data_IF_644074927525
#
_entry.id   IF_644074927525
#
_cell.length_a   1.000
_cell.length_b   1.000
_cell.length_c   1.000
_cell.angle_alpha   90.00
_cell.angle_beta   90.00
_cell.angle_gamma   90.00
#
_symmetry.space_group_name_H-M   'P 1'
#
loop_
_entity.id
_entity.type
_entity.pdbx_description
1 polymer ?
#
# COMPACT_ATOMS: atom_id res chain seq x y z
N UNK A 1 -14.55 37.65 -39.17
CA UNK A 1 -13.46 36.16 -38.80
C UNK A 1 -12.72 36.07 -37.44
N UNK A 2 -13.45 35.41 -36.97
CA UNK A 2 -13.38 35.20 -35.44
C UNK A 2 -12.36 33.70 -35.06
N UNK A 3 -11.18 33.53 -34.48
CA UNK A 3 -10.01 33.16 -34.83
C UNK A 3 -10.68 32.11 -33.11
N UNK A 4 -10.74 30.65 -33.26
CA UNK A 4 -11.07 29.70 -32.32
C UNK A 4 -9.85 29.18 -32.15
N UNK A 5 -9.11 29.88 -30.83
CA UNK A 5 -8.22 29.11 -30.35
C UNK A 5 -8.36 28.02 -29.09
N UNK A 6 -8.34 26.97 -29.92
CA UNK A 6 -8.24 25.53 -29.14
C UNK A 6 -7.28 25.40 -28.48
N UNK A 7 -7.62 25.08 -26.87
CA UNK A 7 -6.76 25.09 -26.00
C UNK A 7 -6.25 23.43 -25.55
N UNK A 8 -5.60 22.95 -26.20
CA UNK A 8 -5.29 21.40 -25.76
C UNK A 8 -4.94 21.48 -24.91
N UNK A 9 -5.48 20.63 -24.02
CA UNK A 9 -5.23 20.62 -22.54
C UNK A 9 -4.22 19.19 -22.33
N UNK A 10 -3.14 19.80 -22.44
CA UNK A 10 -1.63 18.31 -22.13
C UNK A 10 -2.20 17.63 -21.01
N UNK A 11 -3.01 16.28 -21.33
CA UNK A 11 -2.82 15.65 -19.93
C UNK A 11 -1.71 15.39 -20.14
N UNK A 12 -0.82 15.57 -19.24
CA UNK A 12 0.22 14.60 -18.65
C UNK A 12 -0.10 13.14 -17.73
N UNK A 13 0.38 12.57 -18.43
CA UNK A 13 -0.11 10.76 -18.21
C UNK A 13 0.86 11.06 -17.38
N UNK A 14 0.20 11.02 -15.65
CA UNK A 14 0.34 10.97 -14.49
C UNK A 14 1.42 9.19 -14.46
N UNK A 15 2.17 9.69 -13.98
CA UNK A 15 3.49 8.62 -13.54
C UNK A 15 2.77 7.41 -12.40
N UNK A 16 2.12 6.62 -13.17
CA UNK A 16 1.52 5.37 -11.95
C UNK A 16 2.29 4.76 -10.95
N UNK A 17 3.83 5.34 -11.08
CA UNK A 17 4.59 4.53 -9.80
C UNK A 17 4.64 5.30 -9.36
N UNK A 18 4.92 6.88 -9.26
CA UNK A 18 4.83 7.55 -8.27
C UNK A 18 3.83 8.22 -6.95
N UNK A 19 3.11 7.55 -6.83
CA UNK A 19 2.34 7.60 -5.38
C UNK A 19 2.56 6.02 -4.59
N UNK A 20 3.56 5.12 -5.13
CA UNK A 20 3.83 4.21 -4.26
C UNK A 20 4.89 4.70 -3.90
N UNK A 21 5.84 5.01 -4.48
CA UNK A 21 7.23 6.05 -3.42
C UNK A 21 6.95 6.71 -2.39
N UNK A 22 5.56 7.39 -1.89
CA UNK A 22 5.33 7.64 -0.53
C UNK A 22 5.51 6.91 0.13
N UNK A 23 5.09 5.43 0.39
CA UNK A 23 5.45 4.49 1.37
C UNK A 23 7.14 4.54 1.29
N UNK A 24 8.06 5.24 0.86
CA UNK A 24 9.17 4.60 1.42
C UNK A 24 9.39 5.55 2.62
N UNK A 25 10.43 4.80 3.38
CA UNK A 25 11.04 5.31 4.96
C UNK A 25 10.65 4.82 5.71
N UNK A 26 10.93 4.99 7.37
CA UNK A 26 10.63 4.56 8.58
C UNK A 26 9.34 5.73 9.15
N UNK A 27 8.43 4.37 9.44
CA UNK A 27 7.17 4.77 9.80
C UNK A 27 7.21 4.53 11.64
N UNK A 28 6.57 5.17 12.24
CA UNK A 28 5.98 4.82 13.65
C UNK A 28 4.49 4.81 13.61
N UNK A 29 4.12 3.21 14.04
CA UNK A 29 2.73 2.61 13.48
C UNK A 29 2.29 2.75 15.21
N UNK A 30 1.16 3.62 15.57
CA UNK A 30 0.41 3.32 16.34
C UNK A 30 -0.76 2.40 16.44
N UNK A 31 -1.29 2.05 17.23
CA UNK A 31 -2.20 0.57 17.56
C UNK A 31 -3.58 1.48 18.23
N UNK A 32 -4.55 1.06 17.84
CA UNK A 32 -5.84 1.92 18.64
C UNK A 32 -5.72 0.64 19.93
N UNK A 33 -6.11 1.05 21.01
CA UNK A 33 -6.01 -0.12 22.15
C UNK A 33 -4.99 -0.25 22.90
N UNK A 34 -3.88 1.11 22.84
CA UNK A 34 -2.57 1.51 23.56
C UNK A 34 -1.15 0.67 23.66
N UNK A 35 -1.65 -0.81 22.82
CA UNK A 35 -0.41 -1.77 22.30
C UNK A 35 1.03 -0.77 22.05
N UNK A 36 2.14 -1.48 22.66
CA UNK A 36 3.42 0.03 22.14
C UNK A 36 3.83 0.15 20.66
N UNK A 37 4.01 1.05 20.19
CA UNK A 37 4.58 1.68 18.93
C UNK A 37 5.47 0.47 18.01
N UNK A 38 5.10 0.02 17.00
CA UNK A 38 6.14 -0.46 15.97
C UNK A 38 6.74 0.34 15.22
N UNK A 39 8.05 0.08 14.91
CA UNK A 39 8.95 0.28 13.81
C UNK A 39 8.80 -0.58 12.68
N UNK A 40 8.26 0.59 11.82
CA UNK A 40 8.36 0.28 9.86
C UNK A 40 9.15 0.97 9.48
N UNK A 41 9.86 -0.10 8.85
CA UNK A 41 10.91 0.44 8.13
C UNK A 41 10.83 -0.25 6.19
N UNK A 42 10.00 0.47 5.28
CA UNK A 42 10.00 0.61 4.22
C UNK A 42 11.18 1.13 2.96
N UNK A 43 11.89 0.74 2.57
CA UNK A 43 13.14 0.44 1.71
C UNK A 43 12.59 0.08 -0.12
N UNK A 44 11.93 1.09 -0.64
CA UNK A 44 11.11 1.06 -1.68
C UNK A 44 12.00 1.37 -3.23
N UNK A 45 12.18 0.71 -4.09
CA UNK A 45 12.71 1.14 -5.00
C UNK A 45 11.86 1.03 -6.47
N UNK A 46 12.32 1.80 -7.60
CA UNK A 46 11.84 1.58 -8.98
C UNK A 46 12.69 0.52 -9.49
N UNK A 47 12.02 -1.07 -9.87
CA UNK A 47 12.80 -1.40 -11.13
C UNK A 47 12.05 -1.85 -12.45
N UNK A 48 12.00 -1.09 -13.53
CA UNK A 48 11.80 -0.79 -14.77
C UNK A 48 10.17 -0.34 -14.35
N UNK A 49 8.97 -1.12 -14.51
CA UNK A 49 7.85 -0.65 -15.07
C UNK A 49 7.37 -1.47 -13.69
N UNK A 50 7.85 -1.36 -11.87
CA UNK A 50 7.26 -2.17 -10.97
C UNK A 50 8.09 -1.25 -9.86
N UNK A 51 7.29 -1.42 -9.19
CA UNK A 51 8.08 -1.26 -7.51
C UNK A 51 8.44 -2.05 -6.39
N UNK A 52 9.57 -2.25 -6.02
CA UNK A 52 10.17 -3.14 -5.04
C UNK A 52 9.71 -2.12 -3.60
N UNK A 53 9.62 -2.64 -2.34
CA UNK A 53 10.08 -2.62 -1.05
C UNK A 53 10.01 -3.80 -0.02
N UNK A 54 11.70 -3.34 0.29
CA UNK A 54 12.19 -3.98 1.50
C UNK A 54 11.58 -3.72 2.93
N UNK A 55 10.73 -4.65 3.44
CA UNK A 55 10.02 -4.18 4.78
C UNK A 55 10.23 -4.82 5.44
N UNK A 56 10.30 -4.10 6.85
CA UNK A 56 10.80 -4.67 8.02
C UNK A 56 9.86 -3.84 9.52
N UNK A 57 9.83 -4.90 10.26
CA UNK A 57 8.98 -4.22 11.59
C UNK A 57 10.12 -4.35 12.91
N UNK A 58 10.37 -3.37 13.70
CA UNK A 58 10.99 -3.49 14.70
C UNK A 58 12.29 -4.37 14.23
N UNK A 59 13.02 -3.71 13.39
CA UNK A 59 14.02 -4.51 12.94
C UNK A 59 14.53 -6.06 12.47
N UNK A 60 13.63 -6.32 12.60
CA UNK A 60 13.33 -7.87 12.02
C UNK A 60 13.30 -8.29 10.70
N UNK A 61 13.29 -9.87 10.23
CA UNK A 61 13.66 -9.84 8.94
C UNK A 61 12.77 -9.26 7.64
N UNK A 62 13.39 -8.40 6.53
CA UNK A 62 12.74 -8.52 5.75
C UNK A 62 11.89 -9.19 4.95
N UNK A 63 10.57 -8.45 4.57
CA UNK A 63 10.01 -9.27 3.67
C UNK A 63 10.02 -8.22 2.25
N UNK A 64 9.68 -8.69 1.14
CA UNK A 64 9.79 -8.25 0.22
C UNK A 64 8.43 -7.94 -0.84
N UNK A 65 7.95 -6.85 -0.48
CA UNK A 65 6.81 -6.34 -1.31
C UNK A 65 6.73 -5.47 -2.61
N UNK A 66 6.21 -6.34 -3.68
CA UNK A 66 6.10 -6.38 -5.18
C UNK A 66 5.05 -5.58 -5.59
N UNK A 67 4.72 -4.12 -6.27
CA UNK A 67 3.23 -3.76 -6.56
C UNK A 67 3.77 -3.42 -8.35
N UNK A 68 3.23 -3.89 -9.14
CA UNK A 68 2.66 -4.15 -10.39
C UNK A 68 1.58 -3.23 -10.97
N UNK A 69 1.52 -2.01 -11.26
CA UNK A 69 0.40 -1.20 -12.27
C UNK A 69 -0.26 -2.30 -13.28
N UNK A 70 -1.70 -2.17 -13.24
CA UNK A 70 -2.49 -2.62 -14.66
C UNK A 70 -2.06 -1.69 -15.24
N UNK A 71 -1.73 -2.10 -16.42
CA UNK A 71 -2.14 -0.84 -17.77
C UNK A 71 -3.45 -0.94 -18.21
N UNK A 72 -4.28 -1.72 -17.75
CA UNK A 72 -5.84 -1.69 -18.06
C UNK A 72 -6.71 -1.00 -17.36
N UNK A 73 -5.80 -0.32 -16.01
CA UNK A 73 -7.31 0.28 -15.07
C UNK A 73 -5.67 1.05 -14.17
N UNK A 74 -5.44 2.20 -14.66
CA UNK A 74 -5.16 3.30 -14.00
C UNK A 74 -5.36 3.56 -12.63
N UNK A 75 -4.53 3.85 -11.29
CA UNK A 75 -4.74 3.64 -9.99
C UNK A 75 -5.25 2.18 -9.39
N UNK A 76 -4.61 0.87 -10.37
CA UNK A 76 -4.87 -0.13 -10.03
C UNK A 76 -3.40 -0.85 -10.01
N UNK A 77 -3.20 -1.63 -8.87
CA UNK A 77 -1.91 -2.78 -8.98
C UNK A 77 -2.38 -4.12 -8.46
N UNK A 78 -1.47 -5.29 -9.02
CA UNK A 78 -1.40 -6.15 -8.43
C UNK A 78 -0.14 -5.95 -7.43
N UNK A 79 -0.51 -6.95 -6.48
CA UNK A 79 0.75 -6.89 -4.90
C UNK A 79 1.38 -8.32 -4.90
N UNK A 80 2.22 -8.27 -4.16
CA UNK A 80 2.69 -9.46 -3.95
C UNK A 80 4.00 -9.69 -2.91
N UNK A 81 3.44 -10.61 -1.55
CA UNK A 81 4.76 -10.28 -0.61
C UNK A 81 5.32 -11.55 -0.69
N UNK A 82 6.56 -11.47 -0.51
CA UNK A 82 7.13 -12.33 -0.46
C UNK A 82 8.25 -12.21 0.79
N UNK A 83 7.88 -13.51 1.63
CA UNK A 83 8.30 -13.48 3.35
C UNK A 83 9.82 -13.95 3.29
N UNK A 84 10.45 -13.35 4.59
CA UNK A 84 12.02 -13.73 4.55
C UNK A 84 12.42 -15.36 4.44
N UNK A 85 11.79 -15.86 4.98
CA UNK A 85 12.11 -17.34 4.49
C UNK A 85 11.63 -17.55 2.64
N UNK A 86 11.30 -16.78 2.08
CA UNK A 86 11.84 -16.94 0.33
C UNK A 86 10.34 -17.73 -0.04
N UNK A 87 9.48 -17.65 0.81
CA UNK A 87 7.96 -18.03 0.61
C UNK A 87 7.03 -16.72 -0.23
N UNK A 88 6.67 -16.54 -1.82
CA UNK A 88 5.51 -15.87 -1.81
C UNK A 88 3.84 -15.99 -1.43
N UNK A 89 3.44 -15.29 -0.95
CA UNK A 89 1.99 -14.78 -1.12
C UNK A 89 1.33 -15.44 -2.06
N UNK A 90 0.29 -15.80 -2.19
CA UNK A 90 -1.12 -15.35 -2.79
C UNK A 90 -0.89 -13.81 -3.57
N UNK A 91 -1.05 -13.42 -5.11
CA UNK A 91 -0.90 -12.40 -5.48
C UNK A 91 -2.22 -11.47 -4.89
N UNK A 92 -2.14 -10.42 -4.55
CA UNK A 92 -3.01 -9.54 -3.98
C UNK A 92 -3.77 -8.24 -5.01
N UNK A 93 -4.58 -7.65 -4.44
CA UNK A 93 -5.12 -6.16 -5.38
C UNK A 93 -4.61 -4.80 -4.59
N UNK A 94 -4.34 -4.00 -4.97
CA UNK A 94 -4.30 -2.66 -4.46
C UNK A 94 -4.77 -1.07 -5.38
N UNK A 95 -5.80 -1.03 -4.81
CA UNK A 95 -6.66 0.36 -5.43
C UNK A 95 -6.31 1.44 -4.71
N UNK A 96 -5.85 2.88 -5.39
CA UNK A 96 -5.21 3.85 -5.18
C UNK A 96 -6.46 4.75 -5.65
N UNK A 97 -7.22 5.42 -4.68
CA UNK A 97 -8.12 6.64 -4.97
C UNK A 97 -8.00 7.35 -4.40
N UNK A 98 -7.31 8.76 -4.84
CA UNK A 98 -6.97 9.95 -3.80
C UNK A 98 -6.23 9.36 -3.28
N UNK A 99 -6.51 10.01 -1.89
CA UNK A 99 -5.52 9.84 -0.84
C UNK A 99 -6.08 8.39 0.30
N UNK A 100 -6.70 7.44 -0.60
CA UNK A 100 -6.98 6.10 0.00
C UNK A 100 -6.53 5.40 -0.95
N UNK A 101 -5.91 4.25 0.00
CA UNK A 101 -5.08 2.85 -0.83
C UNK A 101 -5.80 1.59 0.09
N UNK A 102 -6.60 1.21 -0.99
CA UNK A 102 -7.07 -0.14 -0.28
C UNK A 102 -6.25 -1.46 -0.72
N UNK A 103 -5.96 -2.39 -0.20
CA UNK A 103 -4.98 -3.64 -0.36
C UNK A 103 -6.07 -4.72 -0.33
N UNK A 104 -6.26 -5.68 -0.56
CA UNK A 104 -6.95 -6.66 -1.00
C UNK A 104 -6.29 -8.19 -1.22
N UNK A 105 -6.07 -8.92 -0.78
CA UNK A 105 -5.79 -10.03 -0.10
C UNK A 105 -6.99 -11.15 0.67
N UNK A 106 -5.96 -12.31 -0.16
CA UNK A 106 -6.72 -13.87 0.86
C UNK A 106 -5.16 -14.86 1.09
N UNK A 107 -5.91 -15.89 1.88
CA UNK A 107 -5.09 -16.91 2.56
C UNK A 107 -6.13 -17.88 2.59
N UNK A 108 -5.57 -18.60 1.56
CA UNK A 108 -6.42 -20.43 1.93
C UNK A 108 -5.78 -21.18 2.95
N UNK A 109 -6.06 -21.28 4.09
CA UNK A 109 -5.86 -21.72 5.37
C UNK A 109 -6.71 -22.90 5.39
N UNK A 110 -6.32 -24.38 5.14
CA UNK A 110 -6.93 -25.62 5.33
C UNK A 110 -8.17 -26.50 4.80
N UNK A 111 -8.66 -25.26 3.63
CA UNK A 111 -9.35 -25.63 3.11
C UNK A 111 -10.61 -24.25 3.18
N UNK A 112 -9.85 -23.22 3.74
CA UNK A 112 -11.00 -21.85 4.30
C UNK A 112 -9.70 -20.94 3.99
N UNK A 113 -10.71 -20.12 2.84
CA UNK A 113 -10.37 -18.97 2.39
C UNK A 113 -10.52 -17.67 3.32
N UNK A 114 -9.27 -17.35 3.76
CA UNK A 114 -10.05 -16.01 4.55
C UNK A 114 -9.33 -14.70 3.65
N UNK A 115 -10.19 -14.01 3.52
CA UNK A 115 -9.95 -12.78 3.21
C UNK A 115 -9.33 -11.30 3.85
N UNK A 116 -8.52 -10.47 3.36
CA UNK A 116 -8.03 -9.46 3.85
C UNK A 116 -7.75 -8.50 3.19
N UNK A 117 -8.12 -7.06 4.32
CA UNK A 117 -8.50 -6.15 3.58
C UNK A 117 -7.68 -4.81 4.32
N UNK A 118 -6.58 -4.22 4.32
CA UNK A 118 -6.10 -2.80 4.82
C UNK A 118 -6.65 -1.61 3.52
N UNK A 119 -6.90 -0.74 4.45
CA UNK A 119 -7.09 1.00 4.17
C UNK A 119 -6.72 1.74 4.61
N UNK A 120 -5.53 2.21 3.66
CA UNK A 120 -4.64 3.43 4.26
C UNK A 120 -4.97 4.39 3.55
N UNK A 121 -5.39 5.13 4.72
CA UNK A 121 -5.86 7.14 4.48
C UNK A 121 -4.71 7.96 4.62
N UNK A 122 -4.17 8.30 3.51
CA UNK A 122 -3.11 9.30 3.63
C UNK A 122 -3.68 10.84 4.03
N UNK A 123 -3.34 11.26 5.31
CA UNK A 123 -3.69 11.94 6.10
C UNK A 123 -3.17 13.87 5.60
N UNK A 124 -1.89 12.95 5.71
CA UNK A 124 -0.39 13.95 4.77
C UNK A 124 0.24 12.67 4.31
N UNK A 125 1.02 13.44 3.62
CA UNK A 125 2.42 12.58 2.78
C UNK A 125 3.22 12.07 3.89
N UNK A 126 3.08 12.70 5.25
CA UNK A 126 3.82 11.68 6.71
C UNK A 126 2.66 11.61 7.56
N UNK A 127 1.88 11.08 7.31
CA UNK A 127 0.53 10.53 7.89
C UNK A 127 -0.03 9.52 7.36
N UNK A 128 -0.28 8.42 8.07
CA UNK A 128 -1.47 7.45 7.36
C UNK A 128 -2.57 7.39 9.05
N UNK A 129 -3.52 6.86 8.39
CA UNK A 129 -4.89 6.19 9.20
C UNK A 129 -4.78 4.79 8.56
N UNK A 130 -4.65 4.19 9.49
CA UNK A 130 -4.88 2.52 8.84
C UNK A 130 -5.81 1.64 9.47
N UNK A 131 -6.74 0.89 8.99
CA UNK A 131 -7.91 -0.43 9.43
C UNK A 131 -7.31 -1.22 8.53
N UNK A 132 -7.36 -2.76 9.67
CA UNK A 132 -7.39 -3.91 8.45
C UNK A 132 -8.66 -4.56 9.23
N UNK A 133 -8.81 -5.93 8.25
CA UNK A 133 -10.22 -6.42 8.21
C UNK A 133 -9.89 -7.33 7.83
N UNK A 134 -10.81 -8.28 8.09
CA UNK A 134 -10.34 -10.00 8.20
C UNK A 134 -12.05 -10.54 7.67
N UNK A 135 -12.10 -11.11 6.35
CA UNK A 135 -13.62 -11.75 5.88
C UNK A 135 -13.73 -13.06 5.77
N UNK A 136 -14.99 -14.31 6.13
CA UNK A 136 -14.76 -15.27 5.86
C UNK A 136 -15.53 -15.41 4.30
N UNK A 137 -15.97 -14.44 3.55
CA UNK A 137 -17.22 -14.30 2.17
C UNK A 137 -16.26 -13.20 1.79
N UNK A 138 -15.47 -12.13 1.48
CA UNK A 138 -14.96 -11.31 1.27
C UNK A 138 -16.05 -9.86 0.95
N UNK A 139 -16.96 -9.90 1.82
CA UNK A 139 -18.24 -8.97 1.66
C UNK A 139 -18.33 -8.89 3.83
N UNK A 140 -18.72 -9.09 4.29
CA UNK A 140 -18.65 -8.87 5.60
C UNK A 140 -17.27 -9.15 6.44
N UNK A 141 -17.14 -7.50 6.41
CA UNK A 141 -15.61 -7.64 6.97
C UNK A 141 -15.62 -6.79 8.81
N UNK A 142 -14.77 -7.66 9.15
CA UNK A 142 -14.20 -7.49 10.71
C UNK A 142 -13.19 -6.68 10.66
N UNK A 143 -13.21 -5.73 11.17
CA UNK A 143 -12.11 -4.93 11.57
C UNK A 143 -11.09 -5.75 13.03
N UNK A 144 -9.89 -5.69 12.60
CA UNK A 144 -9.39 -6.22 13.79
C UNK A 144 -7.81 -5.52 13.69
N UNK A 145 -7.72 -4.76 13.40
CA UNK A 145 -6.78 -3.60 14.01
C UNK A 145 -7.02 -2.36 13.05
N UNK A 146 -6.83 -1.51 14.02
CA UNK A 146 -6.63 -0.21 13.43
C UNK A 146 -5.44 0.86 14.12
N UNK A 147 -5.04 2.02 13.46
CA UNK A 147 -4.24 2.90 14.06
C UNK A 147 -3.70 4.13 13.37
N UNK A 148 -2.22 4.86 13.39
CA UNK A 148 -1.62 6.03 12.38
C UNK A 148 -0.60 5.28 12.83
N UNK A 149 -0.03 5.17 11.16
CA UNK A 149 1.65 5.57 10.81
C UNK A 149 1.92 7.18 11.21
N UNK A 150 3.11 7.62 11.78
CA UNK A 150 3.86 8.62 11.16
C UNK A 150 4.67 8.48 10.51
N UNK A 151 5.20 9.38 9.77
CA UNK A 151 6.89 9.14 9.43
C UNK A 151 7.81 9.76 10.10
N UNK A 152 8.82 8.96 10.50
CA UNK A 152 9.97 9.41 10.89
C UNK A 152 11.04 10.37 10.07
N UNK A 153 10.93 11.85 10.56
CA UNK A 153 11.62 12.72 9.45
C UNK A 153 12.83 12.54 10.03
N UNK A 154 14.23 12.70 9.18
CA UNK A 154 15.51 12.82 9.78
C UNK A 154 15.89 13.79 10.30
N UNK A 155 16.50 13.96 11.18
CA UNK A 155 16.90 15.10 11.71
C UNK A 155 17.79 15.76 10.48
N UNK A 156 17.77 16.96 10.19
CA UNK A 156 18.46 17.51 9.85
C UNK A 156 19.75 18.21 10.43
#
# INVERSE_FOLDING_TARGET
>A
MRLFILLAALFSAQDPLSPLMLYSGTWQVSHTGGAKPDVLVNQCARTGHFVTCDQSVNGGPSALLVFIPRTDKPGQYYTQNIRPEGRATSRGDLEITGDVWTFLSNWDNSGKTIYYRTINTFVTRSRIKYEQAESANGKDWKVTASGEETKVLAKR
#
